data_IF_539268652332
#
_entry.id   IF_539268652332
#
_cell.length_a   1.000
_cell.length_b   1.000
_cell.length_c   1.000
_cell.angle_alpha   90.00
_cell.angle_beta   90.00
_cell.angle_gamma   90.00
#
_symmetry.space_group_name_H-M   'P 1'
#
loop_
_entity.id
_entity.type
_entity.pdbx_description
1 polymer ?
#
# COMPACT_ATOMS: atom_id res chain seq x y z
N UNK A 1 5.68 -50.87 -34.03
CA UNK A 1 7.04 -50.14 -33.38
C UNK A 1 6.13 -49.51 -31.69
N UNK A 2 6.06 -50.06 -30.67
CA UNK A 2 5.01 -50.02 -29.62
C UNK A 2 5.38 -48.65 -29.04
N UNK A 3 4.65 -47.49 -28.69
CA UNK A 3 5.26 -46.35 -28.07
C UNK A 3 5.04 -46.48 -26.69
N UNK A 4 5.91 -46.61 -26.11
CA UNK A 4 6.16 -46.37 -24.60
C UNK A 4 6.25 -45.13 -24.06
N UNK A 5 4.96 -45.24 -23.05
CA UNK A 5 4.48 -44.27 -22.37
C UNK A 5 5.38 -44.55 -20.94
N UNK A 6 6.02 -43.44 -20.87
CA UNK A 6 6.60 -43.62 -18.71
C UNK A 6 5.81 -43.62 -18.35
N UNK A 7 5.07 -44.51 -17.36
CA UNK A 7 4.45 -44.38 -16.19
C UNK A 7 5.60 -43.98 -14.98
N UNK A 8 4.51 -43.61 -14.22
CA UNK A 8 5.08 -43.32 -12.73
C UNK A 8 5.47 -41.87 -12.53
N UNK A 9 4.44 -40.86 -12.56
CA UNK A 9 4.46 -39.97 -11.68
C UNK A 9 3.85 -39.52 -10.39
N UNK A 10 3.91 -41.35 -9.68
CA UNK A 10 3.77 -41.21 -8.26
C UNK A 10 4.36 -41.49 -6.92
N UNK A 11 4.71 -40.37 -6.45
CA UNK A 11 5.07 -40.06 -5.12
C UNK A 11 4.83 -38.62 -4.90
N UNK A 12 3.89 -38.23 -4.30
CA UNK A 12 3.96 -37.31 -3.77
C UNK A 12 2.35 -37.38 -2.74
N UNK A 13 2.90 -38.82 -1.76
CA UNK A 13 1.98 -39.36 -0.63
C UNK A 13 2.91 -37.90 0.58
N UNK A 14 2.27 -37.15 1.63
CA UNK A 14 2.68 -36.78 2.62
C UNK A 14 2.75 -37.50 3.91
N UNK A 15 3.28 -37.64 5.04
CA UNK A 15 3.04 -37.54 5.90
C UNK A 15 3.34 -36.91 7.16
N UNK A 16 2.62 -36.32 8.10
CA UNK A 16 2.49 -35.54 9.09
C UNK A 16 3.13 -34.12 9.17
N UNK A 17 1.52 -33.72 9.49
CA UNK A 17 0.72 -32.40 10.11
C UNK A 17 1.63 -32.72 11.73
N UNK A 18 2.26 -32.94 11.83
CA UNK A 18 2.60 -32.02 13.22
C UNK A 18 2.18 -31.30 14.01
N UNK A 19 0.90 -31.35 14.83
CA UNK A 19 -0.19 -30.35 15.35
C UNK A 19 1.15 -29.91 16.11
N UNK A 20 1.44 -28.27 15.67
CA UNK A 20 2.48 -27.40 16.89
C UNK A 20 1.18 -27.56 18.24
N UNK A 21 1.87 -28.06 19.42
CA UNK A 21 1.11 -27.31 20.72
C UNK A 21 1.67 -26.49 21.53
N UNK A 22 0.90 -25.57 21.50
CA UNK A 22 1.71 -24.41 22.93
C UNK A 22 1.95 -25.07 23.69
N UNK A 23 2.72 -24.89 24.38
CA UNK A 23 3.26 -25.30 25.70
C UNK A 23 2.93 -24.39 26.45
N UNK A 24 2.16 -24.75 27.99
CA UNK A 24 1.50 -23.87 29.00
C UNK A 24 2.86 -23.60 29.76
N UNK A 25 3.60 -22.27 29.65
CA UNK A 25 4.16 -22.10 30.82
C UNK A 25 4.71 -20.84 30.96
N UNK A 26 3.91 -19.38 31.70
CA UNK A 26 4.42 -18.54 32.13
C UNK A 26 3.61 -17.61 33.02
N UNK A 27 3.06 -18.53 33.99
CA UNK A 27 1.96 -17.94 34.68
C UNK A 27 2.82 -16.74 35.86
N UNK A 28 3.75 -15.47 35.07
CA UNK A 28 3.68 -14.19 36.20
C UNK A 28 2.64 -13.39 36.70
N UNK A 29 2.28 -14.01 37.81
CA UNK A 29 1.52 -13.22 38.85
C UNK A 29 1.97 -11.59 38.65
N UNK A 30 1.22 -10.81 38.88
CA UNK A 30 2.00 -9.81 39.31
C UNK A 30 2.08 -9.28 41.02
N UNK A 31 3.28 -8.80 41.54
CA UNK A 31 3.24 -8.68 42.60
C UNK A 31 2.52 -7.23 42.90
N UNK A 32 1.83 -6.73 43.47
CA UNK A 32 1.37 -5.37 44.09
C UNK A 32 2.96 -5.14 45.04
N UNK A 33 3.52 -3.14 44.46
CA UNK A 33 4.37 -3.07 45.63
C UNK A 33 3.28 -2.41 46.20
N UNK A 34 3.91 -2.78 47.68
CA UNK A 34 3.07 -1.83 48.97
C UNK A 34 3.58 -0.65 49.17
N UNK A 35 2.79 0.17 49.22
CA UNK A 35 1.95 1.21 49.98
C UNK A 35 1.85 1.12 51.28
N UNK A 36 2.99 1.82 51.91
CA UNK A 36 3.39 2.32 53.42
C UNK A 36 3.14 3.84 53.32
N UNK A 37 2.65 4.44 54.65
CA UNK A 37 2.38 5.76 55.21
C UNK A 37 2.11 6.70 54.26
N UNK A 38 1.40 7.96 54.16
CA UNK A 38 0.50 8.12 55.83
C UNK A 38 -0.22 9.48 55.53
N UNK A 39 -1.44 8.81 56.38
CA UNK A 39 -2.29 9.72 56.11
C UNK A 39 -2.64 10.64 57.06
N UNK A 40 -3.06 11.49 56.76
CA UNK A 40 -3.18 13.33 57.30
C UNK A 40 -2.70 14.47 57.06
N UNK A 41 -2.85 14.88 55.86
CA UNK A 41 -3.01 16.64 56.36
C UNK A 41 -3.97 16.88 55.04
N UNK A 42 -5.25 17.41 55.14
CA UNK A 42 -5.94 18.76 55.48
C UNK A 42 -5.50 19.42 53.95
N UNK A 43 -6.81 19.20 53.17
CA UNK A 43 -8.09 19.97 53.33
C UNK A 43 -7.64 21.43 52.72
N UNK A 44 -7.51 21.81 51.22
CA UNK A 44 -7.67 23.30 50.60
C UNK A 44 -7.34 22.89 49.56
N UNK A 45 -7.96 22.51 48.47
CA UNK A 45 -7.67 21.88 47.26
C UNK A 45 -8.75 21.00 46.05
N UNK A 46 -9.58 21.02 46.57
CA UNK A 46 -11.21 20.75 45.98
C UNK A 46 -11.52 21.41 44.79
N UNK A 47 -11.46 22.79 44.37
CA UNK A 47 -12.09 23.55 43.52
C UNK A 47 -11.65 24.07 42.61
N UNK A 48 -10.29 23.39 42.08
CA UNK A 48 -9.49 23.77 40.64
C UNK A 48 -9.29 22.73 39.67
N UNK A 49 -9.77 21.51 40.19
CA UNK A 49 -9.26 20.50 39.29
C UNK A 49 -10.87 19.97 38.55
N UNK A 50 -11.82 20.68 39.08
CA UNK A 50 -13.33 19.86 38.15
C UNK A 50 -13.49 20.76 36.75
N UNK A 51 -12.39 21.78 36.35
CA UNK A 51 -13.02 22.35 35.02
C UNK A 51 -11.82 21.67 34.18
N UNK A 52 -10.56 21.86 34.52
CA UNK A 52 -10.00 20.96 33.39
C UNK A 52 -10.25 19.38 33.01
N UNK A 53 -11.25 18.66 34.10
CA UNK A 53 -11.27 17.35 33.50
C UNK A 53 -12.84 17.37 32.79
N UNK A 54 -13.67 18.77 32.55
CA UNK A 54 -14.58 18.32 31.79
C UNK A 54 -13.79 19.11 30.18
N UNK A 55 -12.60 20.21 30.21
CA UNK A 55 -12.67 20.27 29.08
C UNK A 55 -11.79 19.09 28.18
N UNK A 56 -11.47 18.45 28.82
CA UNK A 56 -10.64 16.81 28.50
C UNK A 56 -11.32 15.94 28.11
N UNK A 57 -12.64 16.50 28.70
CA UNK A 57 -14.05 15.43 28.02
C UNK A 57 -14.77 15.53 26.81
N UNK A 58 -14.58 16.90 26.70
CA UNK A 58 -15.16 17.56 25.22
C UNK A 58 -14.46 17.31 24.05
N UNK A 59 -13.49 17.04 24.46
CA UNK A 59 -12.28 17.12 22.79
C UNK A 59 -12.13 15.72 22.58
N UNK A 60 -12.47 14.61 23.62
CA UNK A 60 -12.48 13.02 22.97
C UNK A 60 -13.67 12.81 22.02
N UNK A 61 -14.71 13.80 22.03
CA UNK A 61 -15.98 13.62 20.63
C UNK A 61 -15.62 13.56 19.81
N UNK A 62 -14.50 14.12 19.28
CA UNK A 62 -14.14 14.01 18.23
C UNK A 62 -13.07 12.65 17.89
N UNK A 63 -13.71 11.85 18.02
CA UNK A 63 -13.47 10.19 17.48
C UNK A 63 -14.27 10.80 15.82
N UNK A 64 -12.50 10.44 15.00
CA UNK A 64 -13.35 9.87 13.76
C UNK A 64 -14.61 8.76 13.50
N UNK A 65 -15.27 9.08 12.23
CA UNK A 65 -16.35 7.68 12.67
C UNK A 65 -15.61 6.47 12.44
N UNK A 66 -15.73 5.80 13.33
CA UNK A 66 -15.16 4.23 13.89
C UNK A 66 -15.91 3.58 12.89
N UNK A 67 -16.72 3.95 12.42
CA UNK A 67 -18.12 3.20 11.45
C UNK A 67 -17.48 2.84 10.23
N UNK A 68 -16.16 3.79 9.40
CA UNK A 68 -16.00 4.00 8.18
C UNK A 68 -14.97 2.56 7.66
N UNK A 69 -13.97 2.85 9.47
CA UNK A 69 -12.94 1.84 9.52
C UNK A 69 -13.60 -0.06 9.35
N UNK A 70 -14.30 -0.28 9.91
CA UNK A 70 -15.14 -1.49 9.70
C UNK A 70 -15.76 -2.15 8.28
N UNK A 71 -15.96 -0.96 7.44
CA UNK A 71 -16.80 -0.89 6.01
C UNK A 71 -15.48 -1.42 5.19
N UNK A 72 -14.15 -1.16 5.42
CA UNK A 72 -13.09 -1.26 4.88
C UNK A 72 -12.32 -2.52 5.34
N UNK A 73 -12.52 -3.09 5.91
CA UNK A 73 -11.73 -4.29 6.38
C UNK A 73 -12.06 -5.03 5.80
N UNK A 74 -11.10 -6.24 5.53
CA UNK A 74 -11.02 -7.37 4.12
C UNK A 74 -11.69 -7.02 2.79
N UNK A 75 -11.68 -5.88 1.90
CA UNK A 75 -11.84 -5.06 1.30
C UNK A 75 -10.25 -5.15 0.78
N UNK A 76 -9.94 -5.65 -0.27
CA UNK A 76 -8.88 -5.14 -1.17
C UNK A 76 -8.69 -3.55 -1.15
N UNK A 77 -7.51 -3.07 -1.11
CA UNK A 77 -7.54 -1.33 -0.89
C UNK A 77 -7.51 -0.92 -2.10
N UNK A 78 -8.91 -0.29 -2.94
CA UNK A 78 -8.69 0.37 -4.01
C UNK A 78 -7.58 1.20 -4.43
N UNK A 79 -6.89 0.57 -5.43
CA UNK A 79 -5.78 1.40 -5.85
C UNK A 79 -5.72 1.99 -6.49
N UNK A 80 -5.59 3.79 -6.36
CA UNK A 80 -5.50 4.95 -6.95
C UNK A 80 -5.60 4.71 -8.33
N UNK A 81 -5.12 3.98 -9.56
CA UNK A 81 -4.58 3.52 -10.16
C UNK A 81 -6.13 3.03 -11.10
N UNK A 82 -6.94 2.87 -10.21
CA UNK A 82 -8.70 2.17 -11.29
C UNK A 82 -9.10 3.06 -11.75
N UNK A 83 -9.25 4.18 -11.50
CA UNK A 83 -10.11 5.42 -11.92
C UNK A 83 -9.93 6.01 -13.45
N UNK A 84 -8.67 5.88 -13.93
CA UNK A 84 -8.02 6.47 -15.16
C UNK A 84 -7.90 5.88 -16.30
N UNK A 85 -9.15 6.42 -17.10
CA UNK A 85 -8.78 5.50 -18.70
C UNK A 85 -7.79 6.12 -19.39
N UNK A 86 -7.25 7.50 -19.61
CA UNK A 86 -6.61 7.97 -20.32
C UNK A 86 -6.21 9.52 -20.35
N UNK A 87 -4.80 10.15 -20.08
CA UNK A 87 -4.46 11.24 -19.77
C UNK A 87 -3.63 11.24 -20.74
N UNK A 88 -3.94 12.54 -21.34
CA UNK A 88 -3.24 13.84 -22.08
C UNK A 88 -2.43 14.92 -21.23
N UNK A 89 -1.22 14.81 -21.73
CA UNK A 89 -0.03 15.47 -21.29
C UNK A 89 0.78 16.08 -21.65
N UNK A 90 1.88 16.85 -21.47
CA UNK A 90 3.35 17.14 -22.08
C UNK A 90 4.28 16.99 -21.42
N UNK A 91 5.77 17.02 -22.34
CA UNK A 91 6.58 15.80 -22.07
C UNK A 91 7.48 17.11 -20.96
N UNK A 92 7.76 16.96 -19.86
CA UNK A 92 8.23 18.31 -19.27
C UNK A 92 9.92 17.57 -18.96
N UNK A 93 10.15 16.62 -18.94
CA UNK A 93 11.87 15.94 -18.80
C UNK A 93 11.93 14.08 -19.39
N UNK A 94 13.00 13.96 -20.14
CA UNK A 94 13.43 12.79 -20.44
C UNK A 94 14.82 12.33 -19.88
N UNK A 95 14.42 11.14 -19.50
CA UNK A 95 15.79 10.60 -18.88
C UNK A 95 15.89 8.96 -19.26
N UNK A 96 17.11 8.37 -18.93
CA UNK A 96 17.13 7.03 -19.05
C UNK A 96 17.34 6.35 -17.44
N UNK A 97 17.21 4.77 -17.53
CA UNK A 97 17.36 4.61 -15.95
C UNK A 97 19.42 3.93 -16.83
N UNK A 98 19.77 3.26 -15.74
CA UNK A 98 20.58 2.09 -15.78
C UNK A 98 20.47 1.16 -16.68
N UNK A 99 19.62 0.45 -17.10
CA UNK A 99 18.93 -0.25 -17.54
C UNK A 99 18.61 -0.13 -18.96
N UNK A 100 18.81 1.31 -19.52
CA UNK A 100 18.33 2.07 -20.96
C UNK A 100 16.78 1.99 -21.03
N UNK A 101 15.88 1.92 -19.89
CA UNK A 101 14.18 2.52 -19.82
C UNK A 101 14.28 3.93 -19.86
N UNK A 102 13.80 3.85 -20.75
CA UNK A 102 13.03 5.29 -20.98
C UNK A 102 12.34 5.93 -19.54
N UNK A 103 12.38 7.26 -18.99
CA UNK A 103 11.80 7.61 -18.05
C UNK A 103 11.14 9.42 -18.49
N UNK A 104 9.95 9.32 -18.28
CA UNK A 104 9.24 10.02 -18.79
C UNK A 104 8.48 11.51 -17.70
N UNK A 105 8.97 12.57 -17.69
CA UNK A 105 8.33 13.16 -16.64
C UNK A 105 7.16 14.10 -17.37
N UNK A 106 5.96 14.25 -17.12
CA UNK A 106 5.22 14.97 -17.56
C UNK A 106 4.79 15.88 -16.76
N UNK A 107 4.14 17.29 -17.17
CA UNK A 107 3.86 18.68 -16.73
C UNK A 107 3.35 18.70 -15.94
N UNK A 108 2.56 17.28 -15.95
CA UNK A 108 1.22 17.34 -14.54
C UNK A 108 2.01 17.07 -13.16
N UNK A 109 3.17 16.47 -13.44
CA UNK A 109 4.19 16.28 -12.11
C UNK A 109 3.88 14.84 -12.20
N UNK A 110 3.59 13.70 -13.09
CA UNK A 110 3.51 12.41 -12.90
C UNK A 110 4.66 12.24 -13.69
N UNK A 111 5.55 11.41 -12.87
CA UNK A 111 6.39 10.22 -13.45
C UNK A 111 6.42 8.35 -14.18
N UNK A 112 6.89 8.63 -15.64
CA UNK A 112 6.49 7.11 -16.08
C UNK A 112 7.88 6.33 -16.72
N UNK A 113 7.64 5.30 -16.24
CA UNK A 113 8.70 4.26 -16.78
C UNK A 113 8.47 3.36 -17.55
N UNK A 114 8.76 3.54 -18.95
CA UNK A 114 9.31 1.93 -19.67
C UNK A 114 8.71 0.83 -19.40
N UNK A 115 8.44 0.11 -19.57
CA UNK A 115 8.18 -1.37 -19.19
C UNK A 115 8.83 -2.06 -20.16
N UNK A 116 8.25 -2.39 -21.71
CA UNK A 116 8.97 -3.15 -22.66
C UNK A 116 10.14 -2.58 -22.70
N UNK A 117 10.92 -3.43 -24.11
CA UNK A 117 11.87 -3.11 -24.71
C UNK A 117 11.88 -2.36 -26.09
N UNK A 118 10.54 -1.91 -26.07
CA UNK A 118 10.28 -1.40 -27.57
C UNK A 118 10.94 0.21 -27.71
N UNK A 119 11.92 0.14 -28.84
CA UNK A 119 12.42 1.66 -28.69
C UNK A 119 11.11 2.66 -29.09
N UNK A 120 11.31 4.02 -28.97
CA UNK A 120 10.24 5.17 -28.98
C UNK A 120 11.22 6.29 -28.78
N UNK A 121 11.02 7.06 -29.86
CA UNK A 121 11.74 8.74 -29.98
C UNK A 121 10.78 9.54 -29.31
N UNK A 122 11.09 9.76 -28.08
CA UNK A 122 10.41 11.14 -27.49
C UNK A 122 11.18 12.26 -27.38
N UNK A 123 10.51 13.38 -27.87
CA UNK A 123 11.22 14.62 -27.14
C UNK A 123 10.59 15.40 -26.32
N UNK A 124 11.07 16.62 -25.39
CA UNK A 124 10.72 17.11 -24.52
C UNK A 124 9.68 18.52 -24.91
N UNK A 125 8.98 18.65 -24.68
CA UNK A 125 7.56 19.63 -25.22
C UNK A 125 6.77 18.86 -26.21
N UNK A 126 7.05 17.34 -26.50
CA UNK A 126 5.92 17.12 -27.02
C UNK A 126 4.48 16.37 -26.39
N UNK A 127 3.56 16.60 -26.95
CA UNK A 127 2.01 16.02 -26.48
C UNK A 127 2.41 14.64 -26.44
N UNK A 128 2.12 13.74 -25.50
CA UNK A 128 1.72 12.44 -25.33
C UNK A 128 0.16 11.96 -24.43
N UNK A 129 -0.10 10.77 -25.03
CA UNK A 129 -1.76 10.23 -24.43
C UNK A 129 -0.76 9.08 -23.97
N UNK A 130 -1.20 8.96 -22.06
CA UNK A 130 -1.55 7.55 -22.01
C UNK A 130 -3.07 6.91 -21.38
N UNK A 131 -2.97 5.70 -22.49
CA UNK A 131 -4.17 5.05 -21.96
C UNK A 131 -3.87 3.93 -21.38
N UNK A 132 -5.15 3.50 -20.20
CA UNK A 132 -5.59 1.94 -19.65
C UNK A 132 -5.62 1.30 -20.41
N UNK A 133 -4.77 0.17 -20.83
CA UNK A 133 -5.25 -1.09 -21.42
C UNK A 133 -5.80 -2.31 -20.59
N UNK A 134 -6.10 -3.96 -20.92
CA UNK A 134 -6.16 -4.81 -20.84
C UNK A 134 -5.13 -5.26 -19.08
N UNK A 135 -6.42 -5.49 -18.07
CA UNK A 135 -5.52 -5.87 -16.78
C UNK A 135 -4.14 -4.89 -15.94
N UNK A 136 -5.05 -3.48 -16.49
CA UNK A 136 -4.26 -2.39 -15.64
C UNK A 136 -2.89 -2.38 -16.10
N UNK A 137 -2.72 -2.78 -17.40
CA UNK A 137 -1.34 -1.93 -18.19
C UNK A 137 -1.86 -0.50 -18.83
N UNK A 138 -0.77 0.34 -19.14
CA UNK A 138 -0.68 1.89 -19.47
C UNK A 138 0.35 1.68 -20.50
N UNK A 139 -0.19 2.52 -21.37
CA UNK A 139 0.21 2.71 -23.43
C UNK A 139 0.41 3.84 -23.39
N UNK A 140 1.77 4.60 -23.56
CA UNK A 140 2.17 5.48 -23.84
C UNK A 140 2.08 5.94 -25.51
N UNK A 141 1.42 6.71 -25.92
CA UNK A 141 1.15 7.16 -28.08
C UNK A 141 1.64 8.52 -27.64
N UNK A 142 2.13 9.06 -28.89
CA UNK A 142 2.17 10.50 -29.36
C UNK A 142 1.71 10.41 -30.93
N UNK A 143 1.45 11.86 -31.01
CA UNK A 143 0.81 11.66 -32.57
C UNK A 143 2.39 12.12 -33.18
N UNK A 144 2.33 11.48 -34.56
CA UNK A 144 3.36 11.28 -35.04
C UNK A 144 4.02 9.82 -35.46
N UNK A 145 3.27 9.37 -34.67
CA UNK A 145 3.65 7.65 -35.19
C UNK A 145 2.35 6.71 -34.26
N UNK A 146 1.84 5.95 -35.09
CA UNK A 146 0.93 4.87 -34.82
C UNK A 146 1.77 3.65 -33.77
N UNK A 147 2.45 4.11 -33.38
CA UNK A 147 2.94 2.68 -32.04
C UNK A 147 2.91 3.45 -30.71
N UNK A 148 2.71 2.60 -30.14
CA UNK A 148 2.79 2.78 -28.64
C UNK A 148 3.85 1.67 -27.69
N UNK A 149 4.02 2.42 -26.46
CA UNK A 149 5.11 1.63 -25.69
C UNK A 149 3.97 1.34 -24.14
N UNK A 150 4.88 0.72 -23.46
CA UNK A 150 3.89 0.12 -22.33
C UNK A 150 4.93 0.67 -20.89
N UNK A 151 4.16 1.36 -20.50
CA UNK A 151 4.58 2.06 -19.32
C UNK A 151 4.39 1.70 -17.93
N UNK A 152 4.71 2.30 -16.76
CA UNK A 152 3.92 2.11 -15.62
C UNK A 152 4.13 3.59 -15.06
N UNK A 153 3.48 3.71 -13.77
CA UNK A 153 3.90 5.11 -13.12
C UNK A 153 4.64 4.53 -12.16
N UNK A 154 5.26 5.57 -11.75
CA UNK A 154 6.08 5.47 -10.79
C UNK A 154 6.73 6.65 -9.65
N UNK A 155 5.38 7.61 -10.31
CA UNK A 155 5.34 8.76 -8.85
C UNK A 155 4.14 9.76 -9.12
#
# INVERSE_FOLDING_TARGET
MTTRRLACFDTIQSPALERYTPSENNQRKPQKPAFTGTEKAREKQAANMSEQAQARRDERKQTQPRSQALADFGLPPKTVDEDIDEITAIISQLGETARGKLLITLDNGTQWQQKDSQPMRLTTGLEVTIERGFLGAFFLSHDGVNRRIKVKRIR
#
